data_IF_890600639610
#
_entry.id   IF_890600639610
#
_cell.length_a   1.000
_cell.length_b   1.000
_cell.length_c   1.000
_cell.angle_alpha   90.00
_cell.angle_beta   90.00
_cell.angle_gamma   90.00
#
_symmetry.space_group_name_H-M   'P 1'
#
loop_
_entity.id
_entity.type
_entity.pdbx_description
1 polymer ?
#
# COMPACT_ATOMS: atom_id res chain seq x y z
N UNK A 1 3.17 15.71 1.16
CA UNK A 1 2.91 15.32 0.18
C UNK A 1 1.92 14.55 0.05
N UNK A 2 1.06 14.22 -1.37
CA UNK A 2 -0.34 13.73 -1.14
C UNK A 2 -0.12 12.29 -1.77
N UNK A 3 -0.56 11.57 -1.61
CA UNK A 3 -1.19 10.06 -2.46
C UNK A 3 -0.54 10.01 -3.63
N UNK A 4 0.03 9.01 -4.07
CA UNK A 4 0.66 8.29 -5.63
C UNK A 4 0.47 7.07 -5.69
N UNK A 5 -0.47 6.84 -6.84
CA UNK A 5 -0.69 5.54 -6.39
C UNK A 5 0.49 4.50 -7.61
N UNK A 6 1.60 5.95 -8.03
CA UNK A 6 2.45 4.87 -8.93
C UNK A 6 3.61 4.51 -7.23
N UNK A 7 3.38 4.96 -6.09
CA UNK A 7 4.22 4.86 -4.92
C UNK A 7 3.74 2.91 -4.22
N UNK A 8 4.49 2.56 -4.63
CA UNK A 8 4.28 0.81 -4.39
C UNK A 8 3.74 0.79 -2.86
N UNK A 9 4.36 1.32 -1.95
CA UNK A 9 3.77 1.59 -0.52
C UNK A 9 2.39 2.37 -0.16
N UNK A 10 1.62 3.40 -1.12
CA UNK A 10 0.96 3.90 -0.95
C UNK A 10 -0.18 3.18 -2.21
N UNK A 11 -0.13 2.80 -2.81
CA UNK A 11 -0.79 1.76 -3.38
C UNK A 11 -1.32 0.00 -2.86
N UNK A 12 -0.18 -0.32 -1.81
CA UNK A 12 -0.08 -1.39 -1.15
C UNK A 12 -1.16 -0.96 -0.09
N UNK A 13 -1.10 0.00 1.12
CA UNK A 13 -1.96 0.66 2.01
C UNK A 13 -3.11 0.83 1.34
N UNK A 14 -3.52 1.27 0.28
CA UNK A 14 -4.89 1.71 -0.02
C UNK A 14 -5.66 -0.11 -0.54
N UNK A 15 -4.75 -0.84 -1.17
CA UNK A 15 -5.38 -2.19 -1.81
C UNK A 15 -5.82 -3.26 -0.23
N UNK A 16 -4.63 -3.64 0.20
CA UNK A 16 -5.05 -3.73 1.79
C UNK A 16 -4.90 -2.88 2.86
N UNK A 17 -5.80 -2.72 3.17
CA UNK A 17 -6.19 -1.70 4.57
C UNK A 17 -4.89 -1.94 5.72
N UNK A 18 -4.50 -3.14 5.72
CA UNK A 18 -3.45 -3.57 6.95
C UNK A 18 -2.30 -4.05 6.47
N UNK A 19 -1.63 -3.34 6.62
CA UNK A 19 0.20 -4.22 6.00
C UNK A 19 0.42 -5.28 7.06
N UNK A 20 -0.08 -6.86 6.17
CA UNK A 20 -0.15 -7.60 7.24
C UNK A 20 1.36 -8.99 6.56
N UNK A 21 2.68 -8.94 7.66
CA UNK A 21 3.78 -9.29 7.14
C UNK A 21 3.03 -10.92 6.86
N UNK A 22 3.47 -11.33 5.30
CA UNK A 22 3.67 -12.12 4.65
C UNK A 22 4.40 -13.55 5.55
N UNK A 23 5.68 -13.29 5.91
CA UNK A 23 6.61 -14.29 6.73
C UNK A 23 6.24 -14.37 7.80
N UNK A 24 5.18 -13.67 8.78
CA UNK A 24 5.05 -14.25 10.73
C UNK A 24 3.83 -13.23 10.44
N UNK A 25 3.57 -13.74 11.80
CA UNK A 25 1.86 -12.81 12.19
C UNK A 25 2.11 -11.32 12.88
N UNK A 26 3.29 -10.85 12.58
CA UNK A 26 3.58 -9.45 12.65
C UNK A 26 2.43 -8.61 11.79
N UNK A 27 1.38 -7.65 12.39
CA UNK A 27 0.97 -6.47 11.44
C UNK A 27 1.54 -5.32 11.65
N UNK A 28 1.26 -4.19 10.54
CA UNK A 28 1.74 -2.95 10.74
C UNK A 28 1.00 -2.33 11.62
N UNK A 29 0.94 -2.07 12.38
CA UNK A 29 0.04 -1.01 13.93
C UNK A 29 0.72 0.08 13.74
N UNK A 30 -0.05 1.05 12.54
CA UNK A 30 -0.52 2.68 12.55
C UNK A 30 -1.03 3.25 12.08
N UNK A 31 -2.14 3.98 12.84
CA UNK A 31 -3.16 4.57 12.86
C UNK A 31 -3.21 6.33 11.97
N UNK A 32 -3.44 6.71 11.31
CA UNK A 32 -3.26 8.12 10.80
C UNK A 32 -4.19 8.34 11.47
N UNK A 33 -3.89 10.06 12.27
CA UNK A 33 -4.88 11.16 12.81
C UNK A 33 -5.29 11.62 11.64
N UNK A 34 -6.10 11.56 10.88
CA UNK A 34 -6.68 11.99 9.92
C UNK A 34 -8.05 11.23 9.15
N UNK A 35 -9.00 11.80 8.48
CA UNK A 35 -10.03 10.56 7.98
C UNK A 35 -9.69 9.79 6.65
N UNK A 36 -10.24 8.89 6.75
CA UNK A 36 -10.05 8.08 5.66
C UNK A 36 -10.18 8.73 4.41
N UNK A 37 -9.39 8.38 3.69
CA UNK A 37 -9.62 9.22 2.52
C UNK A 37 -8.03 8.84 1.23
N UNK A 38 -7.35 9.36 0.07
CA UNK A 38 -6.13 8.67 0.04
C UNK A 38 -5.21 9.13 0.75
N UNK A 39 -4.59 10.40 1.39
CA UNK A 39 -4.18 11.33 1.99
C UNK A 39 -3.64 10.56 3.71
N UNK A 40 -4.62 9.35 3.87
CA UNK A 40 -5.12 8.65 4.89
C UNK A 40 -4.00 7.44 4.37
N UNK A 41 -4.05 6.86 3.54
CA UNK A 41 -2.92 5.58 2.89
C UNK A 41 -1.90 6.30 2.93
N UNK A 42 -1.58 7.34 2.37
CA UNK A 42 -0.39 7.66 2.19
C UNK A 42 0.65 7.82 3.43
N UNK A 43 -0.25 8.19 4.77
CA UNK A 43 0.53 8.10 5.82
C UNK A 43 0.69 6.95 6.33
N UNK A 44 -0.52 5.64 5.76
CA UNK A 44 0.14 4.45 5.75
C UNK A 44 1.29 3.67 5.62
N UNK A 45 1.47 3.92 4.13
CA UNK A 45 2.41 3.42 3.19
C UNK A 45 3.92 4.01 3.37
N UNK A 46 3.79 5.59 3.59
CA UNK A 46 5.11 6.33 3.84
C UNK A 46 5.77 6.01 5.44
N UNK A 47 4.49 6.00 6.65
CA UNK A 47 5.23 5.56 7.79
C UNK A 47 5.81 3.96 7.76
N UNK A 48 5.09 3.15 7.12
CA UNK A 48 5.30 1.37 6.87
C UNK A 48 6.98 1.46 6.34
N UNK A 49 7.18 2.33 5.08
CA UNK A 49 8.56 2.53 4.28
C UNK A 49 9.51 3.21 5.19
N UNK A 50 9.09 4.18 6.43
CA UNK A 50 10.16 5.06 6.83
C UNK A 50 10.40 3.74 7.98
N UNK A 51 9.29 2.63 8.73
CA UNK A 51 9.75 1.84 9.01
C UNK A 51 10.49 0.61 9.02
N UNK A 52 10.70 0.98 7.71
CA UNK A 52 12.04 -0.41 6.90
C UNK A 52 10.73 -1.05 6.43
N UNK A 53 9.68 -1.70 6.66
CA UNK A 53 8.94 -2.56 5.66
C UNK A 53 9.21 -2.46 4.40
N UNK A 54 9.29 -3.85 3.80
CA UNK A 54 9.40 -4.17 2.23
C UNK A 54 7.79 -4.74 1.55
N UNK A 55 7.25 -3.46 0.83
CA UNK A 55 6.57 -3.90 -0.19
C UNK A 55 7.00 -3.93 -1.32
N UNK A 56 6.53 -5.30 -2.15
CA UNK A 56 7.04 -5.40 -3.66
C UNK A 56 5.51 -5.82 -4.31
N UNK A 57 5.78 -5.76 -5.92
CA UNK A 57 4.87 -6.44 -6.24
C UNK A 57 4.78 -7.79 -6.62
N UNK A 58 3.78 -8.80 -6.81
CA UNK A 58 3.29 -10.09 -6.67
C UNK A 58 3.03 -10.30 -8.33
N UNK A 59 3.71 -10.20 -8.93
CA UNK A 59 3.11 -10.60 -10.37
C UNK A 59 2.28 -12.38 -10.69
N UNK A 60 1.58 -12.85 -10.29
CA UNK A 60 0.93 -14.23 -10.32
C UNK A 60 1.00 -14.71 -11.75
N UNK A 61 1.51 -15.39 -12.10
CA UNK A 61 1.74 -16.56 -13.25
C UNK A 61 0.01 -16.79 -14.12
N UNK A 62 -0.43 -17.46 -12.78
CA UNK A 62 -1.95 -17.71 -12.84
C UNK A 62 -3.03 -16.87 -12.82
N UNK A 63 -2.97 -15.43 -13.07
CA UNK A 63 -3.59 -14.43 -12.68
C UNK A 63 -3.09 -13.22 -13.13
N UNK A 64 -2.87 -12.94 -14.71
CA UNK A 64 -2.26 -12.22 -15.08
C UNK A 64 -3.37 -10.73 -15.13
N UNK A 65 -3.18 -10.13 -14.50
CA UNK A 65 -4.55 -8.97 -14.03
C UNK A 65 -4.99 -8.66 -12.39
N UNK A 66 -4.57 -9.79 -11.22
CA UNK A 66 -4.78 -9.96 -10.36
C UNK A 66 -3.30 -9.01 -9.74
N UNK A 67 -3.78 -7.85 -9.37
CA UNK A 67 -2.57 -6.82 -8.63
C UNK A 67 -2.39 -7.44 -7.15
N UNK A 68 -1.17 -7.71 -6.55
CA UNK A 68 -0.54 -8.30 -5.07
C UNK A 68 0.22 -7.54 -4.88
N UNK A 69 0.12 -7.80 -3.88
CA UNK A 69 1.55 -6.80 -2.48
C UNK A 69 2.70 -8.03 -2.13
N UNK A 70 3.72 -8.26 -2.13
CA UNK A 70 3.90 -8.27 -1.02
C UNK A 70 4.52 -8.04 -0.10
N UNK A 71 4.47 -8.12 1.23
CA UNK A 71 4.38 -7.00 2.18
C UNK A 71 5.46 -7.85 3.40
N UNK A 72 6.28 -7.42 3.89
CA UNK A 72 6.93 -8.08 4.70
C UNK A 72 7.71 -7.40 5.64
N UNK A 73 7.59 -7.52 6.97
CA UNK A 73 8.64 -6.65 8.46
C UNK A 73 9.77 -6.80 7.82
N UNK A 74 10.41 -5.61 8.93
CA UNK A 74 11.75 -5.55 9.07
C UNK A 74 12.93 -6.76 9.18
N UNK A 75 12.01 -7.68 10.42
CA UNK A 75 12.48 -8.94 10.52
C UNK A 75 12.72 -9.60 9.28
N UNK A 76 11.58 -9.83 8.98
CA UNK A 76 11.42 -11.22 7.69
C UNK A 76 12.18 -10.29 6.44
N UNK A 77 11.89 -9.51 6.00
CA UNK A 77 12.85 -8.70 5.04
C UNK A 77 14.86 -9.45 5.08
N UNK A 78 14.65 -9.06 6.00
CA UNK A 78 16.06 -9.52 6.87
C UNK A 78 16.69 -10.87 6.55
N UNK A 79 15.69 -11.68 6.60
CA UNK A 79 16.18 -13.33 6.37
C UNK A 79 16.38 -13.34 4.69
N UNK A 80 15.54 -12.51 3.87
CA UNK A 80 15.59 -12.81 2.50
C UNK A 80 16.34 -12.02 1.93
N UNK A 81 16.94 -10.90 2.85
CA UNK A 81 18.18 -10.04 2.21
C UNK A 81 17.60 -8.84 1.34
N UNK A 82 16.45 -8.60 1.69
CA UNK A 82 15.61 -7.62 0.96
C UNK A 82 15.41 -5.70 1.61
N UNK A 83 15.08 -5.15 1.54
CA UNK A 83 15.76 -3.80 2.02
C UNK A 83 14.27 -2.87 1.25
N UNK A 84 13.81 -1.97 2.14
CA UNK A 84 12.66 -0.93 1.72
C UNK A 84 13.23 -0.02 0.57
N UNK A 85 11.98 0.41 0.11
CA UNK A 85 12.40 1.70 -0.87
C UNK A 85 13.33 1.14 -2.26
N UNK A 86 13.54 0.17 -2.48
CA UNK A 86 14.19 -0.52 -3.36
C UNK A 86 13.07 -0.37 -4.68
N UNK A 87 11.77 -0.72 -4.36
CA UNK A 87 11.24 -0.94 -5.49
C UNK A 87 10.33 0.30 -5.58
N UNK A 88 9.50 0.79 -7.32
CA UNK A 88 8.76 1.38 -7.60
C UNK A 88 7.98 0.37 -8.26
N UNK A 89 6.43 0.85 -8.45
CA UNK A 89 5.45 0.14 -9.21
C UNK A 89 6.10 0.32 -10.73
N UNK A 90 5.89 -0.64 -11.60
CA UNK A 90 6.38 -0.35 -13.01
C UNK A 90 4.95 0.11 -13.69
N UNK A 91 4.07 0.20 -13.20
CA UNK A 91 3.27 0.59 -13.86
C UNK A 91 1.65 1.05 -12.64
N UNK A 92 0.73 1.89 -12.83
CA UNK A 92 -0.51 2.12 -11.74
C UNK A 92 -1.36 0.36 -12.03
N UNK A 93 -1.84 -0.28 -11.52
CA UNK A 93 -2.82 -1.07 -11.90
C UNK A 93 -4.43 -0.85 -11.99
N UNK A 94 -4.73 -1.35 -12.82
CA UNK A 94 -6.22 -0.57 -12.81
C UNK A 94 -6.99 -0.69 -11.52
N UNK A 95 -7.09 -1.75 -10.96
CA UNK A 95 -7.48 -1.79 -9.66
C UNK A 95 -7.07 -0.52 -8.20
N UNK A 96 -6.09 -0.47 -8.68
CA UNK A 96 -5.54 0.83 -7.57
C UNK A 96 -6.47 1.96 -8.62
N UNK A 97 -6.26 2.41 -9.63
CA UNK A 97 -7.06 3.06 -10.35
C UNK A 97 -8.35 3.20 -10.35
N UNK A 98 -9.23 2.76 -10.34
CA UNK A 98 -11.02 2.34 -9.52
C UNK A 98 -10.95 2.97 -8.31
N UNK A 99 -10.02 2.06 -7.89
CA UNK A 99 -10.50 2.18 -5.99
C UNK A 99 -9.67 3.96 -5.67
N UNK A 100 -8.86 4.44 -6.29
CA UNK A 100 -8.60 6.16 -6.05
C UNK A 100 -9.83 6.70 -6.90
N UNK A 101 -10.50 6.39 -7.67
CA UNK A 101 -11.38 7.06 -8.72
C UNK A 101 -12.91 7.12 -7.38
N UNK A 102 -13.55 5.95 -6.63
CA UNK A 102 -14.25 5.49 -6.31
C UNK A 102 -13.58 6.32 -4.42
N UNK A 103 -12.63 6.63 -4.34
CA UNK A 103 -12.34 7.34 -2.76
C UNK A 103 -12.62 8.69 -3.07
N UNK A 104 -12.38 9.32 -4.21
CA UNK A 104 -12.24 10.50 -4.58
C UNK A 104 -13.68 11.13 -4.68
N UNK A 105 -14.65 9.92 -5.20
CA UNK A 105 -15.91 10.46 -5.77
C UNK A 105 -16.51 10.02 -3.91
N UNK A 106 -16.02 9.42 -3.25
CA UNK A 106 -16.99 9.51 -1.32
C UNK A 106 -16.25 10.66 -1.11
N UNK A 107 -15.47 11.12 -0.71
CA UNK A 107 -14.94 12.42 -0.64
C UNK A 107 -16.01 13.15 -0.99
N UNK A 108 -15.78 13.88 -2.26
CA UNK A 108 -17.02 14.66 -2.79
C UNK A 108 -18.13 14.54 -2.21
N UNK A 109 -19.05 13.56 -1.88
CA UNK A 109 -20.09 12.70 -1.43
C UNK A 109 -20.30 13.31 -0.35
N UNK A 110 -19.58 13.10 0.81
CA UNK A 110 -19.53 13.43 1.72
C UNK A 110 -19.24 15.13 2.40
N UNK A 111 -18.78 15.67 1.23
CA UNK A 111 -18.83 17.33 1.12
C UNK A 111 -19.90 17.93 0.66
N UNK A 112 -20.52 17.29 -0.12
CA UNK A 112 -22.04 17.64 -0.90
C UNK A 112 -22.90 17.36 0.20
N UNK A 113 -23.50 16.84 1.06
CA UNK A 113 -24.23 16.28 2.08
C UNK A 113 -24.31 17.11 3.42
#
# INVERSE_FOLDING_TARGET
MAFDPRDIYDAAALYDMWLNCQGCPTTFDFEPNRPIGLDYYHDIGQQAKRDGWVVAEQVDAGHPGEQAYLVLCPHCAGKYGLTAGAASATAVSPAIEEICQAMVAAEREQFAA
#
